data_IF_386127522576
#
_entry.id   IF_386127522576
#
_cell.length_a   1.000
_cell.length_b   1.000
_cell.length_c   1.000
_cell.angle_alpha   90.00
_cell.angle_beta   90.00
_cell.angle_gamma   90.00
#
_symmetry.space_group_name_H-M   'P 1'
#
loop_
_entity.id
_entity.type
_entity.pdbx_description
1 polymer ?
#
# COMPACT_ATOMS: atom_id res chain seq x y z
N UNK A 1 3.85 14.02 8.79
CA UNK A 1 2.47 13.56 8.29
C UNK A 1 2.46 12.58 7.91
N UNK A 2 3.66 11.60 7.05
CA UNK A 2 3.10 9.65 6.55
C UNK A 2 2.70 9.36 7.76
N UNK A 3 3.35 9.66 9.30
CA UNK A 3 2.92 8.42 9.83
C UNK A 3 1.77 8.69 10.72
N UNK A 4 1.20 9.76 10.57
CA UNK A 4 -0.23 10.15 10.71
C UNK A 4 -0.78 9.32 9.65
N UNK A 5 -0.80 9.74 8.50
CA UNK A 5 -1.70 8.92 7.50
C UNK A 5 -1.99 7.40 8.07
N UNK A 6 -0.74 6.50 8.51
CA UNK A 6 -0.48 5.24 8.29
C UNK A 6 -1.40 4.67 9.42
N UNK A 7 -1.24 5.24 10.67
CA UNK A 7 -2.40 5.82 11.93
C UNK A 7 -3.84 5.76 11.80
N UNK A 8 -4.44 6.71 10.90
CA UNK A 8 -5.53 6.72 10.13
C UNK A 8 -6.03 5.38 9.87
N UNK A 9 -5.41 4.89 9.06
CA UNK A 9 -5.79 3.40 8.07
C UNK A 9 -5.38 2.28 9.21
N UNK A 10 -4.33 2.62 10.27
CA UNK A 10 -4.34 1.49 10.77
C UNK A 10 -3.55 -0.04 10.66
N UNK A 11 -2.17 0.64 9.93
CA UNK A 11 -1.34 -0.13 9.19
C UNK A 11 -0.61 -0.76 10.26
N UNK A 12 -0.50 -2.05 10.31
CA UNK A 12 0.66 -3.15 10.57
C UNK A 12 2.03 -2.74 10.00
N UNK A 13 2.85 -2.86 10.88
CA UNK A 13 4.60 -3.11 10.24
C UNK A 13 4.99 -3.81 9.39
N UNK A 14 4.22 -4.85 9.76
CA UNK A 14 4.21 -5.98 8.32
C UNK A 14 3.44 -5.75 6.98
N UNK A 15 2.26 -5.11 7.04
CA UNK A 15 1.81 -4.42 5.73
C UNK A 15 2.49 -3.41 5.70
N UNK A 16 3.24 -2.02 6.05
CA UNK A 16 4.11 -1.47 5.90
C UNK A 16 5.14 -1.55 4.98
N UNK A 17 6.35 -3.30 5.49
CA UNK A 17 6.87 -3.47 5.24
C UNK A 17 6.82 -4.16 3.64
N UNK A 18 5.73 -4.71 3.43
CA UNK A 18 5.11 -5.23 2.17
C UNK A 18 4.57 -4.46 1.26
N UNK A 19 4.00 -3.12 1.48
CA UNK A 19 3.85 -2.02 0.87
C UNK A 19 4.73 -1.23 0.42
N UNK A 20 5.89 -1.16 0.97
CA UNK A 20 7.12 -0.48 1.01
C UNK A 20 8.09 -1.16 -0.03
N UNK A 21 8.01 -2.31 0.14
CA UNK A 21 8.88 -3.43 -0.94
C UNK A 21 8.44 -3.10 -2.26
N UNK A 22 7.05 -3.15 -2.90
CA UNK A 22 6.21 -3.16 -4.03
C UNK A 22 6.93 -1.27 -4.22
N UNK A 23 6.62 -0.51 -3.41
CA UNK A 23 6.87 0.60 -3.91
C UNK A 23 8.15 1.40 -4.14
N UNK A 24 9.24 0.25 -3.71
CA UNK A 24 10.56 0.95 -4.33
C UNK A 24 10.67 -0.21 -5.57
N UNK A 25 9.89 -1.48 -5.47
CA UNK A 25 10.29 -1.91 -6.96
C UNK A 25 9.69 -1.08 -8.08
N UNK A 26 8.36 -0.06 -7.65
CA UNK A 26 8.02 1.08 -8.47
C UNK A 26 8.98 2.03 -9.07
N UNK A 27 9.83 2.23 -8.26
CA UNK A 27 10.47 4.06 -7.71
C UNK A 27 12.12 3.20 -8.43
N UNK A 28 12.46 1.87 -7.60
CA UNK A 28 14.13 2.06 -7.94
C UNK A 28 14.18 0.30 -8.46
N UNK A 29 14.61 -0.19 -9.93
CA UNK A 29 14.74 -1.41 -10.45
C UNK A 29 15.32 -2.27 -9.18
N UNK A 30 16.00 -1.61 -8.82
CA UNK A 30 17.31 -2.66 -8.11
C UNK A 30 16.88 -3.61 -6.40
N UNK A 31 15.23 -3.76 -6.53
CA UNK A 31 14.72 -4.61 -5.51
C UNK A 31 14.60 -5.49 -6.85
N UNK A 32 15.25 -6.46 -6.18
CA UNK A 32 15.71 -7.77 -7.47
C UNK A 32 14.51 -9.28 -6.76
N UNK A 33 13.87 -8.92 -5.76
CA UNK A 33 13.24 -9.94 -4.76
C UNK A 33 11.90 -9.48 -4.02
N UNK A 34 10.48 -8.58 -4.73
CA UNK A 34 9.96 -8.63 -3.50
C UNK A 34 9.35 -9.34 -3.02
N UNK A 35 8.75 -9.41 -1.72
CA UNK A 35 8.29 -10.28 -0.75
C UNK A 35 7.38 -10.74 -1.67
N UNK A 36 7.44 -12.49 -1.83
CA UNK A 36 6.09 -13.60 -2.36
C UNK A 36 4.97 -13.18 -1.96
N UNK A 37 3.92 -12.18 -2.87
CA UNK A 37 2.65 -12.59 -2.39
C UNK A 37 2.14 -13.83 -2.48
N UNK A 38 1.91 -15.02 -3.09
CA UNK A 38 1.78 -16.23 -3.09
C UNK A 38 1.89 -16.64 -1.74
N UNK A 39 3.12 -16.91 -1.05
CA UNK A 39 3.18 -16.86 0.41
C UNK A 39 2.25 -16.56 1.63
N UNK A 40 1.34 -15.22 1.24
CA UNK A 40 0.72 -14.56 1.94
C UNK A 40 -0.60 -14.95 2.04
N UNK A 41 -1.28 -15.09 2.94
CA UNK A 41 -3.29 -15.54 2.94
C UNK A 41 -3.78 -14.30 2.29
N UNK A 42 -4.41 -15.21 1.50
CA UNK A 42 -5.29 -14.25 0.68
C UNK A 42 -6.09 -13.08 1.28
N UNK A 43 -6.53 -13.77 2.75
CA UNK A 43 -7.43 -12.64 3.98
C UNK A 43 -6.72 -11.45 3.60
N UNK A 44 -5.15 -11.95 4.08
CA UNK A 44 -4.45 -10.72 4.72
C UNK A 44 -4.33 -9.93 3.74
N UNK A 45 -4.15 -10.36 2.19
CA UNK A 45 -4.02 -10.20 0.97
C UNK A 45 -5.46 -8.94 0.63
N UNK A 46 -5.94 -9.40 0.78
CA UNK A 46 -8.10 -8.67 1.01
C UNK A 46 -7.97 -7.42 1.41
N UNK A 47 -7.67 -7.92 3.28
CA UNK A 47 -7.59 -6.89 3.81
C UNK A 47 -6.25 -5.62 3.57
N UNK A 48 -5.37 -6.17 2.84
CA UNK A 48 -4.62 -5.05 2.46
C UNK A 48 -4.63 -4.19 1.58
N UNK A 49 -5.48 -4.57 0.62
CA UNK A 49 -5.84 -4.26 -0.47
C UNK A 49 -6.98 -3.02 -0.25
N UNK A 50 -7.81 -3.27 1.10
CA UNK A 50 -9.22 -2.62 1.79
C UNK A 50 -7.98 -1.18 2.40
N UNK A 51 -7.17 -1.38 2.63
CA UNK A 51 -6.55 -0.68 3.51
C UNK A 51 -5.99 0.60 2.79
N UNK A 52 -5.14 -0.44 1.49
CA UNK A 52 -4.48 0.71 0.77
C UNK A 52 -5.41 1.41 -0.34
N UNK A 53 -6.55 1.00 -0.46
CA UNK A 53 -7.55 1.51 -1.42
C UNK A 53 -7.97 3.25 -0.29
N UNK A 54 -8.30 2.86 0.92
CA UNK A 54 -9.18 3.30 1.74
C UNK A 54 -7.94 5.07 2.11
N UNK A 55 -6.81 4.21 2.46
CA UNK A 55 -5.39 5.37 2.21
C UNK A 55 -5.55 6.13 0.98
N UNK A 56 -5.80 6.07 -0.28
CA UNK A 56 -5.73 6.90 -1.23
C UNK A 56 -6.79 7.99 -1.32
N UNK A 57 -8.15 7.45 -0.79
CA UNK A 57 -9.31 7.90 -0.84
C UNK A 57 -9.04 9.17 0.61
N UNK A 58 -8.22 8.38 1.35
CA UNK A 58 -8.35 9.88 2.33
C UNK A 58 -7.15 10.55 2.47
N UNK A 59 -6.10 10.49 1.31
CA UNK A 59 -5.11 11.44 1.80
C UNK A 59 -5.33 12.81 0.64
N UNK A 60 -6.27 13.21 -0.12
CA UNK A 60 -6.29 14.26 -0.54
C UNK A 60 -7.52 14.92 0.85
N UNK A 61 -8.12 14.35 1.58
CA UNK A 61 -8.67 15.25 2.87
C UNK A 61 -7.62 15.79 4.27
N UNK A 62 -6.43 14.84 3.74
CA UNK A 62 -6.00 14.76 4.98
C UNK A 62 -4.79 16.13 4.11
N UNK A 63 -4.26 15.97 3.27
CA UNK A 63 -3.85 17.31 2.23
C UNK A 63 -4.35 18.17 2.72
N UNK A 64 -5.73 18.52 2.71
CA UNK A 64 -6.46 19.51 2.79
C UNK A 64 -6.76 19.82 4.48
N UNK A 65 -6.44 19.03 5.12
CA UNK A 65 -6.34 19.35 6.81
C UNK A 65 -4.92 19.66 6.97
N UNK A 66 -3.72 19.21 6.74
CA UNK A 66 -2.74 19.85 6.95
C UNK A 66 -2.08 21.09 6.21
N UNK A 67 -2.82 21.15 5.39
CA UNK A 67 -2.53 22.88 4.56
C UNK A 67 -3.36 23.76 5.05
N UNK A 68 -4.53 23.29 5.64
CA UNK A 68 -5.40 24.47 6.68
C UNK A 68 -4.87 24.60 8.45
N UNK A 69 -3.98 23.36 8.72
CA UNK A 69 -3.11 23.45 9.81
C UNK A 69 -1.54 24.57 10.10
N UNK A 70 -0.79 24.40 8.95
CA UNK A 70 0.16 24.34 8.93
C UNK A 70 0.87 25.72 8.39
N UNK A 71 0.00 26.65 8.73
CA UNK A 71 0.78 27.73 8.08
C UNK A 71 1.32 28.75 9.56
N UNK A 72 1.16 27.74 10.37
CA UNK A 72 1.67 28.04 11.90
C UNK A 72 2.37 26.96 12.44
N UNK A 73 3.82 26.96 12.35
CA UNK A 73 4.27 26.74 13.35
C UNK A 73 6.24 25.74 12.90
N UNK A 74 7.44 25.97 12.63
CA UNK A 74 8.22 25.76 12.71
C UNK A 74 8.68 24.69 11.77
N UNK A 75 9.68 24.99 10.50
CA UNK A 75 10.11 24.76 9.23
C UNK A 75 11.39 23.77 9.56
N UNK A 76 11.82 23.63 10.78
CA UNK A 76 12.81 22.59 10.91
C UNK A 76 12.46 21.38 11.55
N UNK A 77 11.59 20.40 11.30
CA UNK A 77 11.65 18.84 11.25
C UNK A 77 11.83 18.41 9.98
N UNK A 78 12.40 17.16 9.56
CA UNK A 78 12.87 16.47 8.31
C UNK A 78 10.93 16.18 8.38
N UNK A 79 10.34 16.67 7.11
CA UNK A 79 9.04 16.35 6.63
C UNK A 79 8.87 15.15 5.35
N UNK A 80 8.02 14.71 5.01
CA UNK A 80 7.83 13.83 4.23
C UNK A 80 6.79 14.46 3.32
N UNK A 81 7.78 14.59 2.12
CA UNK A 81 6.34 15.25 1.23
C UNK A 81 5.58 13.95 0.19
N UNK A 82 4.68 14.21 0.06
CA UNK A 82 3.67 13.21 -0.59
C UNK A 82 3.73 13.59 -2.11
N UNK A 83 4.47 13.61 -2.75
CA UNK A 83 4.42 13.76 -4.39
C UNK A 83 3.78 12.72 -5.41
N UNK A 84 3.54 13.30 -6.99
CA UNK A 84 2.78 12.69 -7.60
C UNK A 84 3.39 10.81 -7.37
N UNK A 85 4.63 10.68 -7.51
CA UNK A 85 5.36 9.96 -7.79
C UNK A 85 5.46 8.59 -6.58
N UNK A 86 5.34 9.42 -5.29
CA UNK A 86 4.71 8.18 -4.35
C UNK A 86 3.11 7.96 -4.33
N UNK A 87 2.38 8.68 -4.86
CA UNK A 87 1.24 8.39 -5.02
C UNK A 87 0.76 7.70 -6.12
N UNK A 88 1.73 7.23 -7.36
CA UNK A 88 1.76 6.38 -8.73
C UNK A 88 2.34 4.75 -8.00
N UNK A 89 3.28 5.16 -7.01
CA UNK A 89 3.62 3.84 -6.47
C UNK A 89 2.57 3.14 -5.39
N UNK A 90 2.12 4.25 -4.82
CA UNK A 90 1.06 3.14 -4.08
C UNK A 90 0.00 2.95 -4.89
N UNK A 91 -0.74 3.32 -6.11
CA UNK A 91 -1.29 2.45 -7.20
C UNK A 91 -1.23 1.70 -7.53
N UNK A 92 0.47 1.77 -8.14
CA UNK A 92 0.62 0.23 -8.95
C UNK A 92 0.70 -0.98 -7.84
N UNK A 93 1.32 -0.52 -6.47
CA UNK A 93 1.26 -1.33 -5.30
C UNK A 93 0.24 -1.88 -5.31
N UNK A 94 -1.42 -1.34 -5.19
CA UNK A 94 -2.26 -2.15 -5.01
C UNK A 94 -2.84 -2.88 -6.15
N UNK A 95 -2.75 -2.39 -7.99
CA UNK A 95 -2.58 -2.83 -8.62
C UNK A 95 -1.96 -4.24 -8.69
N UNK A 96 -0.76 -4.19 -8.34
CA UNK A 96 -0.07 -5.74 -8.11
C UNK A 96 -0.95 -6.27 -7.00
N UNK A 97 -0.80 -5.90 -6.21
CA UNK A 97 -1.79 -6.86 -5.39
C UNK A 97 -2.86 -7.45 -5.42
N UNK A 98 -4.24 -6.46 -6.50
CA UNK A 98 -5.38 -7.06 -6.83
C UNK A 98 -5.13 -8.49 -8.07
N UNK A 99 -4.37 -8.17 -9.01
CA UNK A 99 -3.96 -9.01 -9.67
C UNK A 99 -3.31 -10.24 -9.38
N UNK A 100 -2.49 -10.56 -7.70
CA UNK A 100 -1.73 -11.08 -7.27
C UNK A 100 -2.82 -12.41 -7.19
N UNK A 101 -4.36 -11.60 -5.78
CA UNK A 101 -5.45 -12.23 -5.76
C UNK A 101 -6.29 -12.70 -6.36
N UNK A 102 -6.39 -12.17 -7.55
CA UNK A 102 -7.02 -12.98 -8.42
C UNK A 102 -6.43 -13.82 -9.29
N UNK A 103 -5.13 -14.08 -9.37
CA UNK A 103 -4.45 -15.62 -9.58
C UNK A 103 -4.48 -16.52 -8.86
N UNK A 104 -4.56 -16.26 -7.51
CA UNK A 104 -4.77 -17.01 -6.23
C UNK A 104 -5.83 -17.88 -6.55
N UNK A 105 -7.26 -16.79 -6.50
CA UNK A 105 -8.58 -17.49 -6.61
C UNK A 105 -8.93 -18.34 -7.54
N UNK A 106 -8.44 -18.34 -8.72
CA UNK A 106 -8.08 -19.05 -9.92
C UNK A 106 -7.44 -20.64 -10.02
N UNK A 107 -6.34 -20.51 -9.32
CA UNK A 107 -5.83 -21.93 -8.96
C UNK A 107 -6.61 -22.26 -7.83
N UNK A 108 -6.98 -21.57 -6.84
CA UNK A 108 -7.95 -22.84 -5.89
C UNK A 108 -9.12 -22.92 -6.50
N UNK A 109 -9.64 -22.36 -7.60
CA UNK A 109 -11.37 -22.98 -8.18
C UNK A 109 -10.52 -23.96 -9.22
N UNK A 110 -9.56 -24.15 -9.60
CA UNK A 110 -8.90 -25.41 -10.54
C UNK A 110 -8.91 -26.73 -9.76
N UNK A 111 -8.01 -26.12 -8.58
CA UNK A 111 -7.89 -27.28 -7.66
C UNK A 111 -8.99 -28.07 -6.77
N UNK A 112 -9.91 -27.54 -6.64
CA UNK A 112 -11.69 -27.77 -6.40
C UNK A 112 -11.75 -28.87 -7.56
N UNK A 113 -11.59 -28.24 -8.81
CA UNK A 113 -12.54 -29.27 -9.75
C UNK A 113 -11.08 -30.46 -9.72
N UNK A 114 -10.25 -30.16 -9.77
CA UNK A 114 -9.22 -31.70 -10.06
C UNK A 114 -9.43 -32.66 -8.98
N UNK A 115 -10.54 -32.54 -7.62
CA UNK A 115 -10.23 -33.31 -6.20
C UNK A 115 -11.68 -33.92 -6.24
N UNK A 116 -12.77 -33.76 -7.21
CA UNK A 116 -14.52 -33.73 -7.64
C UNK A 116 -14.30 -35.21 -8.76
#
# INVERSE_FOLDING_TARGET
MLKKLYEKVNFSSEELNIIHNYMAVSIHSTIQKPIALDSIPVDTLLLLRYKISHFLEELPKIYQEFHKSQFNHNVDQPFVVIDEIFIKSFKQTLQIISADIEKQRVVQSSDSRAAL
#
